data_IF_609902579966
#
_entry.id   IF_609902579966
#
_cell.length_a   1.000
_cell.length_b   1.000
_cell.length_c   1.000
_cell.angle_alpha   90.00
_cell.angle_beta   90.00
_cell.angle_gamma   90.00
#
_symmetry.space_group_name_H-M   'P 1'
#
loop_
_entity.id
_entity.type
_entity.pdbx_description
1 polymer ?
#
# COMPACT_ATOMS: atom_id res chain seq x y z
N UNK A 1 -11.84 21.96 -20.59
CA UNK A 1 -11.52 21.72 -19.78
C UNK A 1 -12.60 20.16 -19.29
N UNK A 2 -12.27 19.23 -19.18
CA UNK A 2 -13.10 17.73 -18.32
C UNK A 2 -13.97 17.99 -17.26
N UNK A 3 -15.47 17.70 -17.31
CA UNK A 3 -16.27 18.40 -16.25
C UNK A 3 -15.91 17.49 -15.12
N UNK A 4 -15.87 18.26 -13.98
CA UNK A 4 -15.30 17.38 -12.51
C UNK A 4 -16.11 16.78 -12.37
N UNK A 5 -15.75 15.38 -11.49
CA UNK A 5 -16.88 14.69 -10.44
C UNK A 5 -17.26 15.42 -9.68
N UNK A 6 -18.77 15.26 -9.46
CA UNK A 6 -19.21 15.85 -8.38
C UNK A 6 -18.50 15.07 -6.70
N UNK A 7 -18.46 16.09 -6.06
CA UNK A 7 -17.86 15.64 -4.70
C UNK A 7 -19.15 15.26 -3.60
N UNK A 8 -18.52 14.39 -2.79
CA UNK A 8 -19.62 13.82 -2.29
C UNK A 8 -19.61 14.34 -0.90
N UNK A 9 -20.31 16.03 -1.11
CA UNK A 9 -20.30 16.80 0.06
C UNK A 9 -21.22 16.40 1.23
N UNK A 10 -21.88 15.18 1.56
CA UNK A 10 -22.66 14.26 2.50
C UNK A 10 -21.50 13.95 2.96
N UNK A 11 -20.62 13.09 2.63
CA UNK A 11 -19.40 12.95 3.77
C UNK A 11 -18.53 13.83 4.10
N UNK A 12 -18.64 14.99 3.91
CA UNK A 12 -17.92 16.11 4.54
C UNK A 12 -17.14 16.30 5.78
N UNK A 13 -15.82 16.03 6.17
CA UNK A 13 -15.56 16.51 7.52
C UNK A 13 -16.24 17.47 8.39
N UNK A 14 -16.61 17.63 9.35
CA UNK A 14 -17.44 18.85 9.84
C UNK A 14 -16.39 19.53 10.99
N UNK A 15 -15.39 18.78 11.19
CA UNK A 15 -14.07 18.91 12.26
C UNK A 15 -13.27 20.11 11.67
N UNK A 16 -13.35 20.24 9.98
CA UNK A 16 -11.89 21.23 9.80
C UNK A 16 -12.95 22.71 9.57
N UNK A 17 -14.15 23.28 9.73
CA UNK A 17 -14.66 24.12 10.23
C UNK A 17 -14.43 24.88 11.84
N UNK A 18 -14.46 24.05 12.49
CA UNK A 18 -13.72 24.15 14.26
C UNK A 18 -12.04 24.04 14.20
N UNK A 19 -11.59 23.85 13.14
CA UNK A 19 -9.90 24.56 13.35
C UNK A 19 -9.97 25.56 13.43
N UNK A 20 -9.06 25.95 14.25
CA UNK A 20 -8.59 27.28 14.59
C UNK A 20 -6.55 27.50 13.76
N UNK A 21 -7.56 28.20 12.60
CA UNK A 21 -5.90 28.49 11.62
C UNK A 21 -4.68 28.71 12.93
N UNK A 22 -5.18 29.64 14.29
CA UNK A 22 -3.80 29.77 14.60
C UNK A 22 -2.76 28.59 15.99
N UNK A 23 -3.81 27.57 15.80
CA UNK A 23 -3.89 26.86 16.78
C UNK A 23 -3.29 25.19 15.58
N UNK A 24 -2.97 25.56 14.49
CA UNK A 24 -3.15 24.12 14.08
C UNK A 24 -2.02 23.41 14.51
N UNK A 25 -2.13 21.88 14.59
CA UNK A 25 -1.30 20.82 14.88
C UNK A 25 0.05 21.02 13.73
N UNK A 26 1.59 20.93 14.75
CA UNK A 26 2.31 21.10 14.52
C UNK A 26 2.77 19.83 13.41
N UNK A 27 3.38 20.07 12.10
CA UNK A 27 3.93 19.22 11.11
C UNK A 27 4.84 17.95 12.08
N UNK A 28 4.47 16.71 11.71
CA UNK A 28 5.96 15.78 12.34
C UNK A 28 6.40 15.40 10.97
N UNK A 29 7.49 15.40 11.05
CA UNK A 29 8.69 15.00 9.58
C UNK A 29 9.33 13.82 10.33
N UNK A 30 9.13 12.44 9.51
CA UNK A 30 9.38 11.39 9.38
C UNK A 30 10.20 11.06 8.41
N UNK A 31 11.37 10.61 8.31
CA UNK A 31 12.15 9.88 6.80
C UNK A 31 12.18 8.64 6.90
N UNK A 32 12.00 8.57 5.74
CA UNK A 32 11.38 6.93 4.83
C UNK A 32 12.10 6.50 4.06
N UNK A 33 12.77 5.14 4.17
CA UNK A 33 13.99 4.70 3.25
C UNK A 33 13.14 3.67 2.46
N UNK A 34 13.30 3.91 1.21
CA UNK A 34 12.60 3.08 0.32
C UNK A 34 13.39 2.59 -1.11
N UNK A 35 14.10 1.50 -1.43
CA UNK A 35 14.86 1.12 -2.74
C UNK A 35 16.07 2.09 -2.30
N UNK A 36 16.58 2.12 -1.05
CA UNK A 36 17.96 3.25 -0.84
C UNK A 36 18.26 4.14 -0.97
N UNK A 37 16.35 5.27 -1.53
CA UNK A 37 16.44 6.57 -1.58
C UNK A 37 16.31 7.28 0.00
N UNK A 38 16.11 7.89 0.38
CA UNK A 38 15.95 8.55 2.00
C UNK A 38 15.05 9.76 1.48
N UNK A 39 13.71 9.40 1.73
CA UNK A 39 12.36 10.46 1.66
C UNK A 39 12.18 11.02 2.80
N UNK A 40 12.25 12.50 2.93
CA UNK A 40 11.69 13.52 4.36
C UNK A 40 9.91 13.72 3.90
N UNK A 41 9.06 13.04 4.79
CA UNK A 41 7.78 13.25 4.44
C UNK A 41 7.16 13.98 6.03
N UNK A 42 6.68 15.14 5.79
CA UNK A 42 5.91 15.51 6.53
C UNK A 42 4.36 15.06 7.02
N UNK A 43 3.57 15.01 8.19
CA UNK A 43 2.44 14.46 8.07
C UNK A 43 1.80 15.79 9.40
N UNK A 44 0.51 15.71 8.89
CA UNK A 44 -0.22 16.80 9.87
C UNK A 44 -1.84 15.79 9.83
N UNK A 45 -1.57 16.02 11.42
CA UNK A 45 -3.03 15.16 11.78
C UNK A 45 -4.62 15.89 11.62
N UNK A 46 -5.05 15.58 11.38
CA UNK A 46 -6.52 16.21 11.02
C UNK A 46 -7.46 15.14 12.00
N UNK A 47 -8.51 15.80 13.27
CA UNK A 47 -9.54 15.27 13.33
C UNK A 47 -10.71 14.63 12.47
N UNK A 48 -11.03 13.76 12.66
CA UNK A 48 -12.11 13.54 11.53
C UNK A 48 -13.22 12.49 12.37
N UNK A 49 -14.51 12.07 12.01
CA UNK A 49 -15.49 11.83 12.98
C UNK A 49 -14.99 10.28 13.49
N UNK A 50 -14.39 9.51 12.73
CA UNK A 50 -14.29 8.41 12.91
C UNK A 50 -12.91 8.15 13.47
N UNK A 51 -12.20 9.26 13.97
CA UNK A 51 -10.93 8.85 14.30
C UNK A 51 -9.96 10.22 13.68
N UNK A 52 -9.05 9.69 13.22
CA UNK A 52 -7.79 10.92 12.38
C UNK A 52 -7.49 10.68 11.31
N UNK A 53 -7.41 11.51 10.39
CA UNK A 53 -6.44 11.25 8.98
C UNK A 53 -5.04 12.18 9.08
N UNK A 54 -4.07 11.66 7.93
CA UNK A 54 -2.75 12.48 8.31
C UNK A 54 -3.00 13.36 6.30
N UNK A 55 -2.50 14.49 6.41
CA UNK A 55 -2.31 14.80 5.22
C UNK A 55 -0.56 15.19 5.21
N UNK A 56 -0.63 13.77 4.04
CA UNK A 56 0.94 14.01 3.71
C UNK A 56 1.91 14.90 2.87
N UNK A 57 2.74 15.74 3.10
CA UNK A 57 3.63 16.02 1.68
C UNK A 57 4.71 15.57 1.80
N UNK A 58 6.00 15.61 0.91
CA UNK A 58 7.15 14.92 0.82
C UNK A 58 7.74 16.14 0.46
N UNK A 59 9.30 15.78 0.93
CA UNK A 59 9.62 17.23 0.69
C UNK A 59 11.33 17.14 -0.03
N UNK A 60 11.24 16.14 -0.62
CA UNK A 60 12.33 15.88 -2.59
C UNK A 60 11.55 16.43 -3.26
N UNK A 61 10.07 16.33 -3.48
CA UNK A 61 9.93 17.40 -4.92
C UNK A 61 8.85 17.97 -4.40
N UNK A 62 8.44 18.56 -3.04
CA UNK A 62 7.50 19.20 -2.36
C UNK A 62 6.24 18.89 -2.35
N UNK A 63 5.88 17.86 -3.44
CA UNK A 63 4.34 17.64 -3.44
C UNK A 63 3.65 17.11 -2.32
N UNK A 64 1.88 17.15 -2.28
CA UNK A 64 0.80 17.24 -1.48
C UNK A 64 0.66 15.69 -1.52
N UNK A 65 0.05 14.95 -0.93
CA UNK A 65 -0.85 13.86 -1.16
C UNK A 65 -2.51 13.81 -1.66
N UNK A 66 -2.94 14.07 -2.71
CA UNK A 66 -4.57 14.31 -3.17
C UNK A 66 -5.14 12.85 -2.13
N UNK A 67 -4.83 11.74 -2.56
CA UNK A 67 -5.39 10.54 -1.76
C UNK A 67 -5.78 11.11 -0.18
N UNK A 68 -4.46 11.51 0.27
CA UNK A 68 -4.74 12.12 1.61
C UNK A 68 -5.69 13.20 1.76
N UNK A 69 -5.49 14.31 1.12
CA UNK A 69 -6.35 15.66 1.24
C UNK A 69 -8.13 15.10 0.88
N UNK A 70 -7.92 13.97 -0.31
CA UNK A 70 -9.65 13.50 -0.09
C UNK A 70 -9.89 13.08 0.88
N UNK A 71 -9.38 12.03 1.62
CA UNK A 71 -10.09 11.06 3.06
C UNK A 71 -9.74 12.02 3.82
N UNK A 72 -9.11 12.74 4.17
CA UNK A 72 -9.27 14.30 5.00
C UNK A 72 -10.37 14.76 5.31
N UNK A 73 -10.61 15.27 4.32
CA UNK A 73 -12.01 16.10 3.44
C UNK A 73 -13.27 15.28 3.71
N UNK A 74 -12.76 14.06 3.31
CA UNK A 74 -14.50 13.27 3.17
C UNK A 74 -14.17 11.87 3.67
N UNK A 75 -13.79 11.66 4.83
CA UNK A 75 -13.80 10.47 5.92
C UNK A 75 -14.51 9.13 5.50
N UNK A 76 -15.61 9.57 5.01
CA UNK A 76 -16.69 8.46 4.90
C UNK A 76 -17.05 8.15 3.82
N UNK A 77 -16.13 8.71 2.52
CA UNK A 77 -16.48 8.91 1.23
C UNK A 77 -15.99 7.25 0.70
N UNK A 78 -16.62 6.63 -0.80
CA UNK A 78 -16.00 5.75 -1.11
C UNK A 78 -15.03 6.00 -1.86
N UNK A 79 -14.17 4.53 -1.71
CA UNK A 79 -13.14 4.45 -2.78
C UNK A 79 -13.28 4.76 -4.15
N UNK A 80 -14.58 4.34 -4.16
CA UNK A 80 -14.83 5.10 -5.77
C UNK A 80 -14.66 6.51 -6.41
N UNK A 81 -15.32 7.09 -5.48
CA UNK A 81 -14.95 8.83 -5.80
C UNK A 81 -14.00 9.23 -5.65
N UNK A 82 -13.20 8.54 -4.29
CA UNK A 82 -11.37 8.80 -4.26
C UNK A 82 -10.87 8.79 -5.50
N UNK A 83 -11.15 7.74 -6.15
CA UNK A 83 -10.81 7.14 -7.74
C UNK A 83 -10.97 8.12 -8.86
N UNK A 84 -12.25 8.84 -8.92
CA UNK A 84 -12.46 9.68 -9.91
C UNK A 84 -12.09 10.91 -9.84
N UNK A 85 -12.09 11.27 -8.60
CA UNK A 85 -11.45 12.86 -8.23
C UNK A 85 -9.89 12.53 -8.77
N UNK A 86 -9.01 11.63 -8.30
CA UNK A 86 -7.71 10.97 -8.74
C UNK A 86 -7.50 11.31 -10.19
N UNK A 87 -8.06 10.65 -10.78
CA UNK A 87 -8.47 10.30 -12.38
C UNK A 87 -8.28 11.58 -13.03
N UNK A 88 -9.47 12.55 -12.14
CA UNK A 88 -10.04 13.45 -12.78
C UNK A 88 -8.79 15.11 -12.92
N UNK A 89 -8.10 14.54 -11.72
CA UNK A 89 -6.88 15.51 -11.01
C UNK A 89 -5.38 15.32 -12.37
N UNK A 90 -5.22 13.77 -12.95
CA UNK A 90 -4.68 13.68 -13.90
C UNK A 90 -4.74 13.86 -15.21
N UNK A 91 -5.90 14.06 -15.50
CA UNK A 91 -6.31 14.41 -16.57
C UNK A 91 -6.06 15.82 -16.81
N UNK A 92 -6.48 16.96 -15.71
CA UNK A 92 -6.35 18.08 -15.73
C UNK A 92 -5.04 18.89 -15.36
N UNK A 93 -4.12 18.44 -14.76
CA UNK A 93 -3.13 19.02 -13.78
C UNK A 93 -1.96 18.52 -14.50
N UNK A 94 -0.58 18.50 -14.94
CA UNK A 94 0.58 17.82 -14.81
C UNK A 94 1.55 17.50 -13.70
N UNK A 95 1.57 16.08 -13.50
CA UNK A 95 1.59 15.88 -11.90
C UNK A 95 3.10 14.90 -12.33
N UNK A 96 3.67 15.07 -14.08
CA UNK A 96 5.02 14.88 -14.42
C UNK A 96 6.42 15.51 -13.08
N UNK A 97 6.74 14.52 -12.51
CA UNK A 97 7.89 15.31 -11.19
C UNK A 97 7.85 14.40 -9.88
N UNK A 98 6.16 14.75 -9.57
CA UNK A 98 5.32 14.41 -8.35
C UNK A 98 5.82 12.71 -7.69
N UNK A 99 5.42 12.21 -8.68
CA UNK A 99 4.31 10.43 -8.57
C UNK A 99 5.55 9.38 -8.60
N UNK A 100 7.08 9.56 -8.84
CA UNK A 100 7.85 8.87 -9.00
C UNK A 100 7.39 7.73 -10.47
N UNK A 101 8.32 8.13 -11.10
CA UNK A 101 8.41 7.04 -12.97
C UNK A 101 10.10 6.89 -13.08
N UNK A 102 9.67 5.11 -13.30
CA UNK A 102 10.61 4.68 -14.28
C UNK A 102 11.92 5.51 -14.93
N UNK A 103 11.54 6.62 -15.23
CA UNK A 103 12.17 7.57 -15.97
C UNK A 103 13.12 8.37 -14.75
N UNK A 104 12.63 8.66 -13.68
CA UNK A 104 13.53 9.08 -12.56
C UNK A 104 13.86 8.91 -11.40
N UNK A 105 14.63 7.75 -11.58
CA UNK A 105 15.28 7.02 -10.36
C UNK A 105 15.55 6.91 -9.12
N UNK A 106 15.74 8.58 -8.92
CA UNK A 106 15.95 9.46 -8.20
C UNK A 106 14.94 10.23 -7.06
N UNK A 107 13.57 9.94 -7.40
CA UNK A 107 12.16 10.02 -7.00
C UNK A 107 11.78 8.92 -6.84
N UNK A 108 11.40 8.30 -5.43
CA UNK A 108 10.64 7.30 -4.72
C UNK A 108 9.30 7.59 -5.72
N UNK A 109 8.58 6.24 -6.05
CA UNK A 109 7.03 5.76 -5.66
C UNK A 109 6.56 5.83 -4.53
N UNK A 110 6.19 6.72 -4.26
CA UNK A 110 5.67 6.64 -3.10
C UNK A 110 3.64 6.16 -3.26
N UNK A 111 2.76 5.64 -2.29
CA UNK A 111 1.70 5.11 -2.88
C UNK A 111 0.74 6.69 -3.15
N UNK A 112 -0.24 6.45 -3.68
CA UNK A 112 -1.27 7.62 -3.56
C UNK A 112 -1.29 8.60 -5.11
N UNK A 113 -1.25 9.10 -5.21
CA UNK A 113 -1.35 10.50 -6.16
C UNK A 113 -1.07 12.03 -5.39
N UNK A 114 0.01 12.48 -6.03
CA UNK A 114 0.90 13.56 -5.14
C UNK A 114 0.95 14.60 -6.97
N UNK A 115 0.30 15.92 -6.00
CA UNK A 115 0.44 16.99 -6.66
C UNK A 115 1.40 17.85 -6.46
N UNK A 116 1.65 18.96 -6.83
CA UNK A 116 2.65 20.14 -6.41
C UNK A 116 1.78 21.36 -5.70
N UNK A 117 2.63 21.65 -4.32
CA UNK A 117 1.63 22.60 -3.81
C UNK A 117 1.13 23.99 -4.20
N UNK A 118 1.25 23.97 -5.74
CA UNK A 118 0.64 25.28 -6.42
C UNK A 118 -0.73 24.57 -6.71
N UNK A 119 -0.87 23.45 -7.48
CA UNK A 119 -2.09 23.20 -7.88
C UNK A 119 -2.77 22.16 -6.23
N UNK A 120 -2.60 21.98 -5.10
CA UNK A 120 -2.79 21.92 -3.77
C UNK A 120 -3.39 22.76 -3.42
N UNK A 121 -2.95 24.75 -3.36
CA UNK A 121 -3.88 25.74 -3.17
C UNK A 121 -4.85 26.48 -3.78
N UNK A 122 -4.97 25.71 -4.96
CA UNK A 122 -5.98 26.14 -5.96
C UNK A 122 -7.35 26.34 -5.48
N UNK A 123 -8.33 27.09 -5.78
CA UNK A 123 -9.57 26.76 -4.91
C UNK A 123 -10.54 25.54 -5.09
N UNK A 124 -10.11 25.14 -6.14
CA UNK A 124 -10.61 23.94 -6.65
C UNK A 124 -10.36 22.40 -5.91
N UNK A 125 -9.23 22.70 -5.19
CA UNK A 125 -8.89 21.75 -3.83
C UNK A 125 -8.93 22.06 -2.58
N UNK A 126 -8.43 23.74 -2.58
CA UNK A 126 -7.87 24.17 -1.09
C UNK A 126 -9.88 24.62 -0.80
N UNK A 127 -10.45 25.14 -1.21
CA UNK A 127 -11.99 25.72 -0.86
C UNK A 127 -12.44 24.52 -0.92
N UNK A 128 -13.20 23.84 -1.89
CA UNK A 128 -13.86 22.60 -2.29
C UNK A 128 -13.66 21.74 -1.16
N UNK A 129 -12.67 21.38 -0.95
CA UNK A 129 -12.00 20.72 0.53
C UNK A 129 -12.44 21.09 1.62
N UNK A 130 -12.60 22.37 1.73
CA UNK A 130 -12.48 22.88 2.93
C UNK A 130 -11.11 23.42 3.39
N UNK A 131 -10.25 22.75 3.07
CA UNK A 131 -8.69 22.89 3.54
C UNK A 131 -7.56 23.68 3.17
N UNK A 132 -8.62 24.86 2.82
CA UNK A 132 -7.74 26.02 2.31
C UNK A 132 -6.47 26.67 3.30
N UNK A 133 -6.62 26.91 5.10
CA UNK A 133 -6.02 27.46 6.04
C UNK A 133 -5.43 26.22 6.36
N UNK A 134 -5.28 24.96 6.31
CA UNK A 134 -4.43 24.06 6.56
C UNK A 134 -3.94 23.59 5.29
N UNK A 135 -3.91 24.05 4.13
CA UNK A 135 -3.18 23.66 2.72
C UNK A 135 -1.77 24.65 3.12
N UNK A 136 -2.52 25.79 3.44
CA UNK A 136 -1.11 26.86 3.51
C UNK A 136 -0.33 26.95 4.47
N UNK A 137 -0.36 26.13 5.33
CA UNK A 137 0.35 25.87 6.62
C UNK A 137 1.25 24.83 6.04
N UNK A 138 0.37 23.65 5.37
CA UNK A 138 1.06 22.36 4.50
C UNK A 138 2.66 22.77 3.96
N UNK A 139 1.64 23.63 3.14
CA UNK A 139 2.56 24.12 2.00
C UNK A 139 3.61 25.11 2.35
N UNK A 140 3.79 25.70 3.11
CA UNK A 140 4.75 26.63 3.76
C UNK A 140 5.85 25.96 5.12
N UNK A 141 5.05 25.22 5.34
CA UNK A 141 6.33 24.28 6.36
C UNK A 141 7.20 23.57 5.42
N UNK A 142 8.85 23.96 6.43
CA UNK A 142 9.93 23.92 6.02
C UNK A 142 10.15 22.47 6.84
N UNK A 143 10.97 21.20 6.79
CA UNK A 143 11.77 20.59 8.18
C UNK A 143 12.88 21.51 8.18
N UNK A 144 13.41 21.71 9.84
CA UNK A 144 14.18 22.14 10.09
C UNK A 144 15.76 21.45 9.21
N UNK A 145 16.79 21.93 8.99
CA UNK A 145 18.06 20.86 7.96
C UNK A 145 18.96 20.44 9.13
N UNK A 146 19.20 21.20 10.88
CA UNK A 146 19.90 20.62 11.60
C UNK A 146 19.17 19.39 12.60
N UNK A 147 17.80 19.11 12.49
CA UNK A 147 16.76 17.92 13.41
C UNK A 147 17.54 16.50 12.68
N UNK A 148 17.79 16.06 13.57
CA UNK A 148 17.92 14.18 13.06
C UNK A 148 16.18 13.97 13.62
N UNK A 149 15.99 13.48 12.36
CA UNK A 149 14.35 12.85 11.95
C UNK A 149 14.45 11.31 12.06
N UNK A 150 13.11 11.12 12.76
CA UNK A 150 13.33 9.57 12.87
C UNK A 150 12.80 8.83 11.96
N UNK A 151 13.65 8.11 11.82
CA UNK A 151 13.81 7.40 10.64
C UNK A 151 13.13 5.80 10.81
N UNK A 152 11.74 5.96 9.77
CA UNK A 152 10.80 4.26 9.92
C UNK A 152 11.36 3.65 9.09
N UNK A 153 12.57 2.79 10.22
CA UNK A 153 12.91 1.45 9.85
C UNK A 153 11.62 0.52 9.98
N UNK A 154 10.91 -0.34 8.70
CA UNK A 154 10.19 -0.82 8.05
C UNK A 154 11.47 -1.87 8.88
N UNK A 155 11.30 -2.50 9.90
CA UNK A 155 11.88 -3.58 10.48
C UNK A 155 11.27 -5.03 9.47
N UNK A 156 12.00 -4.98 8.89
CA UNK A 156 11.78 -6.76 7.73
C UNK A 156 12.88 -7.11 9.78
N UNK A 157 11.90 -7.89 9.83
CA UNK A 157 12.37 -9.26 10.68
C UNK A 157 13.41 -9.95 10.54
N UNK A 158 14.52 -9.71 11.36
CA UNK A 158 15.35 -10.02 11.41
C UNK A 158 15.44 -11.52 11.37
N UNK A 159 15.55 -12.19 10.22
CA UNK A 159 15.51 -13.92 10.66
C UNK A 159 16.87 -14.08 11.59
N UNK A 160 16.18 -14.43 12.76
CA UNK A 160 17.28 -15.17 13.87
C UNK A 160 18.24 -16.11 13.27
N UNK A 161 19.63 -15.17 12.72
CA UNK A 161 20.69 -16.12 12.88
C UNK A 161 21.01 -17.04 14.45
N UNK A 162 21.25 -18.21 14.24
CA UNK A 162 21.33 -19.18 15.31
C UNK A 162 22.31 -18.55 16.32
N UNK A 163 22.66 -18.35 17.39
CA UNK A 163 24.06 -18.26 18.00
C UNK A 163 24.97 -19.16 18.14
N UNK A 164 25.99 -18.59 17.53
CA UNK A 164 27.28 -19.11 17.32
C UNK A 164 27.55 -18.66 18.61
N UNK A 165 27.85 -19.58 19.63
CA UNK A 165 29.00 -19.37 21.04
C UNK A 165 30.67 -18.77 20.24
N UNK A 166 31.02 -17.95 21.29
CA UNK A 166 32.24 -17.23 21.57
C UNK A 166 32.99 -18.27 23.16
N UNK A 167 33.67 -19.03 22.60
CA UNK A 167 34.60 -19.66 23.72
C UNK A 167 36.00 -19.35 23.65
N UNK A 168 36.29 -18.72 24.97
CA UNK A 168 37.90 -18.62 25.27
C UNK A 168 38.92 -17.91 24.63
N UNK A 169 39.28 -17.30 24.81
CA UNK A 169 41.07 -17.34 26.04
C UNK A 169 41.78 -16.16 26.13
N UNK A 170 42.18 -15.76 27.94
CA UNK A 170 42.18 -14.49 28.28
C UNK A 170 43.33 -13.40 28.30
N UNK A 171 43.48 -12.39 28.79
CA UNK A 171 44.85 -12.04 29.18
C UNK A 171 45.09 -10.37 29.81
N UNK A 172 45.01 -10.85 31.04
CA UNK A 172 45.71 -9.55 32.26
C UNK A 172 45.75 -7.88 31.71
N UNK A 173 45.34 -6.88 32.65
CA UNK A 173 45.84 -5.94 33.49
C UNK A 173 45.23 -5.24 33.90
N UNK A 174 44.68 -5.06 35.27
CA UNK A 174 44.94 -4.48 36.19
C UNK A 174 44.90 -3.11 36.52
N UNK A 175 44.19 -2.88 37.51
CA UNK A 175 43.86 -1.89 38.23
C UNK A 175 43.85 -0.23 37.70
N UNK A 176 42.59 0.88 38.67
CA UNK A 176 42.71 1.26 40.08
C UNK A 176 40.83 2.02 40.11
N UNK A 177 40.54 2.47 41.17
CA UNK A 177 39.74 2.32 42.04
C UNK A 177 38.36 3.47 42.01
N UNK A 178 37.30 2.92 42.91
CA UNK A 178 35.98 4.14 42.81
C UNK A 178 36.09 4.99 43.99
N UNK A 179 35.39 5.82 43.98
CA UNK A 179 34.22 5.48 44.96
C UNK A 179 32.94 5.61 44.52
N UNK A 180 32.20 5.29 45.62
CA UNK A 180 30.50 5.77 45.80
C UNK A 180 29.65 6.10 45.48
N UNK A 181 28.59 5.18 45.22
CA UNK A 181 27.45 5.28 45.91
C UNK A 181 26.50 6.10 45.39
N UNK A 182 25.04 6.59 44.98
CA UNK A 182 23.88 6.66 45.67
C UNK A 182 22.87 6.10 44.38
N UNK A 183 22.27 5.24 45.09
CA UNK A 183 21.14 4.93 44.31
C UNK A 183 19.36 5.70 44.40
N UNK A 184 18.62 5.80 43.28
CA UNK A 184 17.46 6.01 43.75
C UNK A 184 16.16 5.22 42.99
N UNK A 185 15.66 4.57 44.08
CA UNK A 185 14.80 3.63 44.26
C UNK A 185 13.67 3.69 43.57
N UNK A 186 12.73 2.75 42.46
CA UNK A 186 11.48 3.20 42.14
C UNK A 186 10.32 3.15 42.75
N UNK A 187 9.48 4.11 43.03
CA UNK A 187 7.97 4.11 43.82
C UNK A 187 7.19 5.13 44.10
N UNK A 188 6.37 5.83 43.10
CA UNK A 188 5.57 6.58 43.63
C UNK A 188 3.91 6.60 43.18
N UNK A 189 3.59 5.40 44.18
CA UNK A 189 2.10 5.16 44.42
C UNK A 189 1.47 6.28 45.22
N UNK A 190 0.93 6.97 44.50
CA UNK A 190 0.38 7.99 46.11
C UNK A 190 -0.89 7.63 46.56
N UNK A 191 -1.16 7.81 47.37
CA UNK A 191 -2.35 7.15 48.13
C UNK A 191 -3.24 8.54 48.77
N UNK A 192 -4.32 8.42 48.83
CA UNK A 192 -5.49 8.90 49.30
C UNK A 192 -5.24 10.54 50.67
N UNK A 193 -6.47 11.19 50.62
CA UNK A 193 -6.91 12.56 51.30
C UNK A 193 -7.23 12.19 52.78
N UNK A 194 -6.94 12.77 54.03
CA UNK A 194 -8.12 13.30 54.76
C UNK A 194 -8.90 15.37 54.24
N UNK A 195 -10.26 15.19 54.59
CA UNK A 195 -11.07 15.76 55.30
C UNK A 195 -10.92 17.44 56.13
N UNK A 196 -12.39 18.06 56.97
CA UNK A 196 -13.59 17.93 55.93
C UNK A 196 -14.16 19.50 56.23
N UNK A 197 -15.61 19.59 56.07
CA UNK A 197 -16.65 20.53 56.70
C UNK A 197 -17.10 22.13 56.34
N UNK A 198 -17.92 22.62 56.71
CA UNK A 198 -19.40 22.16 56.89
C UNK A 198 -20.89 22.38 55.59
N UNK A 199 -21.64 21.80 55.45
CA UNK A 199 -23.18 21.91 55.73
C UNK A 199 -24.29 22.77 55.18
N UNK A 200 -25.30 23.05 54.29
CA UNK A 200 -26.70 23.05 54.78
C UNK A 200 -27.02 21.96 53.88
N UNK A 201 -28.78 21.94 54.03
CA UNK A 201 -30.01 21.16 53.77
C UNK A 201 -30.95 20.81 52.32
N UNK A 202 -31.15 19.76 51.84
CA UNK A 202 -32.35 18.90 51.99
C UNK A 202 -33.61 19.70 51.60
N UNK A 203 -34.77 18.83 50.86
CA UNK A 203 -34.86 17.39 50.37
C UNK A 203 -35.84 17.22 48.98
N UNK A 204 -36.56 15.89 48.85
CA UNK A 204 -35.68 15.22 48.20
C UNK A 204 -36.84 14.74 46.67
N UNK A 205 -36.02 13.72 45.93
CA UNK A 205 -37.30 12.64 45.12
C UNK A 205 -36.65 11.77 44.62
N UNK A 206 -37.21 10.31 44.69
CA UNK A 206 -37.38 9.62 43.52
C UNK A 206 -36.46 8.49 42.53
N UNK A 207 -36.15 7.58 43.19
CA UNK A 207 -35.72 6.40 42.79
C UNK A 207 -35.96 5.79 41.55
N UNK A 208 -35.70 5.46 40.37
CA UNK A 208 -36.39 3.82 40.03
C UNK A 208 -35.05 3.99 38.35
N UNK A 209 -34.16 3.14 38.13
CA UNK A 209 -33.56 2.69 36.87
C UNK A 209 -35.21 1.79 35.68
N UNK A 210 -34.33 2.17 34.24
CA UNK A 210 -35.59 1.95 33.51
C UNK A 210 -35.17 0.20 33.37
N UNK A 211 -36.27 -0.74 32.77
CA UNK A 211 -35.92 -1.97 32.73
C UNK A 211 -36.13 -2.13 30.78
N UNK A 212 -34.93 -3.02 30.98
CA UNK A 212 -34.28 -4.04 29.67
C UNK A 212 -36.00 -4.67 29.35
N UNK A 213 -36.18 -4.08 27.90
CA UNK A 213 -37.46 -5.19 27.32
C UNK A 213 -36.75 -5.58 25.89
N UNK A 214 -36.84 -6.56 25.23
CA UNK A 214 -36.79 -7.38 24.46
C UNK A 214 -37.96 -7.02 23.66
N UNK A 215 -37.66 -7.64 22.33
CA UNK A 215 -38.56 -8.33 21.36
C UNK A 215 -39.20 -7.29 20.20
N UNK A 216 -38.64 -7.77 19.09
CA UNK A 216 -38.57 -8.17 17.81
C UNK A 216 -40.14 -7.10 17.07
N UNK A 217 -39.97 -6.43 16.08
CA UNK A 217 -40.66 -6.33 15.13
C UNK A 217 -40.21 -6.82 13.88
N UNK A 218 -40.42 -7.37 13.07
CA UNK A 218 -40.37 -7.74 11.55
C UNK A 218 -40.60 -6.92 10.35
N UNK A 219 -39.56 -6.26 9.91
CA UNK A 219 -40.10 -5.25 8.61
C UNK A 219 -40.61 -6.29 7.44
N UNK A 220 -41.06 -5.40 6.62
CA UNK A 220 -42.11 -6.43 5.74
C UNK A 220 -41.08 -6.49 4.22
N UNK A 221 -41.22 -7.79 3.37
CA UNK A 221 -40.41 -8.30 2.56
C UNK A 221 -40.82 -7.22 0.99
N UNK A 222 -40.18 -7.20 0.52
CA UNK A 222 -40.50 -6.00 -0.88
C UNK A 222 -41.62 -7.11 -2.01
N UNK A 223 -42.42 -6.69 -2.40
CA UNK A 223 -42.80 -6.82 -3.59
C UNK A 223 -42.64 -6.86 -5.28
N UNK A 224 -42.31 -8.20 -5.59
CA UNK A 224 -41.75 -7.93 -6.69
C UNK A 224 -42.86 -7.38 -8.00
N UNK A 225 -42.17 -6.98 -8.91
CA UNK A 225 -42.60 -6.22 -10.40
C UNK A 225 -42.01 -6.55 -11.64
N UNK A 226 -42.86 -6.97 -12.47
CA UNK A 226 -41.82 -7.39 -13.95
C UNK A 226 -41.95 -6.48 -14.61
N UNK A 227 -40.69 -5.92 -15.70
CA UNK A 227 -41.79 -5.77 -17.14
C UNK A 227 -40.20 -5.96 -17.75
N UNK A 228 -39.81 -6.35 -18.80
CA UNK A 228 -39.11 -6.11 -19.80
C UNK A 228 -39.02 -4.91 -20.77
N UNK A 229 -38.02 -4.40 -21.27
CA UNK A 229 -38.23 -3.53 -22.52
C UNK A 229 -37.00 -3.55 -23.13
N UNK A 230 -36.96 -4.02 -24.54
CA UNK A 230 -36.32 -4.06 -25.65
C UNK A 230 -35.17 -2.92 -25.88
N UNK A 231 -34.24 -3.38 -26.64
CA UNK A 231 -32.77 -2.76 -26.96
C UNK A 231 -33.14 -1.55 -27.84
N UNK A 232 -32.25 -0.61 -28.29
CA UNK A 232 -31.65 -0.51 -29.39
C UNK A 232 -30.40 -0.44 -29.16
N UNK A 233 -29.38 -1.14 -30.40
CA UNK A 233 -28.09 -0.99 -30.87
C UNK A 233 -27.84 0.53 -30.75
N UNK A 234 -26.31 1.04 -30.26
CA UNK A 234 -25.49 2.12 -31.07
C UNK A 234 -24.51 1.30 -31.09
N UNK A 235 -23.78 0.57 -31.88
CA UNK A 235 -22.45 1.96 -33.37
C UNK A 235 -21.81 1.94 -33.11
N UNK A 236 -20.41 1.59 -32.65
CA UNK A 236 -18.85 2.51 -33.51
C UNK A 236 -18.95 3.67 -32.87
N UNK A 237 -17.84 3.52 -32.80
CA UNK A 237 -16.53 4.47 -32.63
C UNK A 237 -15.46 3.80 -31.79
N UNK A 238 -14.45 2.92 -32.04
CA UNK A 238 -13.28 2.43 -31.45
C UNK A 238 -12.33 3.44 -32.12
N UNK A 239 -11.60 4.48 -31.61
CA UNK A 239 -10.43 5.63 -32.33
C UNK A 239 -9.09 5.25 -32.01
N UNK A 240 -9.25 4.70 -33.27
CA UNK A 240 -7.29 4.27 -33.86
C UNK A 240 -6.40 5.61 -33.40
N UNK A 241 -5.22 4.93 -32.43
CA UNK A 241 -4.26 5.72 -32.32
C UNK A 241 -3.42 5.54 -33.59
N UNK A 242 -3.24 6.59 -34.16
CA UNK A 242 -2.59 6.99 -35.65
C UNK A 242 -0.98 7.45 -34.98
N UNK A 243 -0.24 5.94 -34.98
CA UNK A 243 1.02 6.75 -34.87
C UNK A 243 1.64 7.48 -35.84
N UNK A 244 1.57 9.01 -36.31
CA UNK A 244 2.08 9.24 -37.61
C UNK A 244 3.74 9.37 -37.36
N UNK A 245 4.41 8.32 -38.57
CA UNK A 245 5.74 8.72 -39.17
C UNK A 245 5.92 9.52 -39.82
N UNK A 246 6.98 9.37 -39.63
CA UNK A 246 7.82 11.06 -39.73
C UNK A 246 8.48 10.70 -41.19
N UNK A 247 8.27 11.81 -42.05
CA UNK A 247 8.49 12.67 -43.45
C UNK A 247 8.35 13.90 -43.79
N UNK A 248 10.23 14.03 -43.31
CA UNK A 248 10.16 15.87 -44.12
C UNK A 248 10.58 15.32 -45.30
N UNK A 249 11.17 16.55 -46.54
CA UNK A 249 11.36 17.80 -45.86
C UNK A 249 10.43 18.91 -47.06
N UNK A 250 10.77 20.53 -46.48
CA UNK A 250 10.08 21.40 -47.28
C UNK A 250 10.22 22.77 -47.32
N UNK A 251 11.49 23.68 -46.39
CA UNK A 251 11.67 25.11 -46.81
C UNK A 251 11.31 26.02 -46.22
N UNK A 252 12.44 26.65 -46.14
CA UNK A 252 12.57 28.26 -45.15
C UNK A 252 12.01 28.50 -43.88
N UNK A 253 12.88 29.43 -43.54
CA UNK A 253 14.39 30.15 -43.68
C UNK A 253 14.47 30.89 -42.46
N UNK A 254 15.67 30.93 -42.23
CA UNK A 254 16.60 31.88 -41.50
C UNK A 254 15.90 32.49 -40.05
N UNK A 255 16.58 31.41 -38.73
CA UNK A 255 17.29 32.31 -37.66
C UNK A 255 18.14 31.45 -36.92
N UNK A 256 19.53 31.68 -37.16
CA UNK A 256 20.56 31.11 -35.73
C UNK A 256 20.28 31.68 -34.54
N UNK A 257 20.96 30.46 -33.65
CA UNK A 257 21.49 30.21 -32.69
C UNK A 257 22.33 28.45 -32.91
N UNK A 258 23.32 28.97 -33.07
CA UNK A 258 24.35 27.50 -32.41
C UNK A 258 24.77 27.32 -30.68
N UNK A 259 23.80 26.66 -30.27
CA UNK A 259 24.74 26.11 -29.21
C UNK A 259 25.14 24.75 -29.47
N UNK A 260 25.79 23.88 -28.97
CA UNK A 260 25.89 22.24 -28.75
C UNK A 260 25.61 21.53 -27.29
N UNK A 261 24.28 20.95 -27.96
CA UNK A 261 24.50 19.67 -26.20
C UNK A 261 24.19 18.83 -26.88
N UNK A 262 25.11 17.72 -26.83
CA UNK A 262 24.64 16.34 -27.22
C UNK A 262 23.34 15.68 -26.71
N UNK A 263 23.16 15.16 -28.25
CA UNK A 263 22.06 14.24 -27.82
C UNK A 263 22.44 12.97 -27.42
N UNK A 264 22.20 13.02 -25.70
CA UNK A 264 22.35 11.32 -25.41
C UNK A 264 21.00 10.60 -26.19
N UNK A 265 22.20 9.76 -27.06
CA UNK A 265 21.00 8.51 -27.89
C UNK A 265 20.66 7.60 -26.62
N UNK A 266 19.65 7.78 -25.53
CA UNK A 266 18.90 6.99 -24.95
C UNK A 266 18.64 5.35 -26.13
N UNK A 267 19.70 4.23 -25.90
CA UNK A 267 19.95 3.29 -26.31
C UNK A 267 18.62 2.96 -25.80
N UNK A 268 17.17 2.49 -26.98
CA UNK A 268 16.18 1.96 -26.98
C UNK A 268 16.55 0.29 -26.69
N UNK A 269 16.22 -0.33 -25.59
CA UNK A 269 16.64 -1.75 -24.96
C UNK A 269 16.48 -2.47 -25.88
N UNK A 270 17.30 -3.43 -27.33
CA UNK A 270 17.36 -3.80 -27.91
C UNK A 270 16.19 -5.31 -27.15
N UNK A 271 15.03 -5.56 -28.59
CA UNK A 271 14.34 -6.77 -28.22
C UNK A 271 15.09 -7.54 -28.29
N UNK A 272 15.94 -8.58 -29.68
CA UNK A 272 16.88 -9.63 -29.35
C UNK A 272 17.25 -9.83 -27.77
N UNK A 273 18.42 -8.65 -27.05
CA UNK A 273 18.41 -9.28 -25.54
C UNK A 273 17.46 -9.62 -24.84
N UNK A 274 16.64 -8.40 -24.73
CA UNK A 274 15.11 -9.47 -23.78
C UNK A 274 14.67 -10.80 -24.17
N UNK A 275 15.05 -10.95 -25.38
CA UNK A 275 15.10 -12.53 -25.70
C UNK A 275 15.67 -13.58 -25.36
N UNK A 276 17.18 -13.17 -25.42
CA UNK A 276 18.21 -13.80 -24.91
C UNK A 276 18.55 -14.02 -23.70
N UNK A 277 17.86 -13.02 -22.96
CA UNK A 277 17.99 -13.24 -21.34
C UNK A 277 16.47 -14.13 -20.77
N UNK A 278 15.62 -14.03 -21.53
CA UNK A 278 14.49 -14.95 -21.46
C UNK A 278 14.79 -16.28 -21.68
N UNK A 279 15.74 -16.74 -22.51
CA UNK A 279 16.05 -18.25 -22.87
C UNK A 279 17.12 -18.40 -21.78
N UNK A 280 17.76 -17.86 -21.35
CA UNK A 280 18.76 -18.28 -20.39
C UNK A 280 18.26 -19.03 -18.83
N UNK A 281 16.72 -17.81 -18.78
CA UNK A 281 15.94 -17.97 -17.08
C UNK A 281 15.37 -19.01 -17.39
N UNK A 282 15.05 -19.77 -18.49
CA UNK A 282 14.13 -20.87 -18.91
C UNK A 282 15.21 -21.86 -18.90
N UNK A 283 16.42 -21.88 -19.28
CA UNK A 283 17.52 -22.69 -19.74
C UNK A 283 17.27 -23.27 -18.06
N UNK A 284 17.93 -22.01 -17.01
CA UNK A 284 18.15 -21.98 -15.99
C UNK A 284 16.52 -23.26 -14.98
N UNK A 285 15.93 -22.81 -15.16
CA UNK A 285 14.87 -23.18 -14.38
C UNK A 285 14.29 -24.64 -14.76
N UNK A 286 14.75 -25.03 -16.00
CA UNK A 286 14.70 -26.91 -16.60
C UNK A 286 16.08 -27.60 -15.96
N UNK A 287 17.31 -26.88 -15.75
CA UNK A 287 18.08 -27.89 -15.03
C UNK A 287 17.73 -27.54 -13.34
N UNK A 288 17.59 -26.82 -12.93
CA UNK A 288 17.13 -26.69 -11.37
C UNK A 288 15.78 -27.95 -11.33
N UNK A 289 14.67 -28.13 -12.29
CA UNK A 289 13.35 -29.20 -12.28
C UNK A 289 14.04 -30.42 -12.26
N UNK A 290 15.18 -30.54 -13.23
CA UNK A 290 15.17 -32.23 -13.07
C UNK A 290 15.99 -32.58 -11.99
N UNK A 291 15.16 -33.32 -11.33
CA UNK A 291 15.84 -33.68 -9.59
C UNK A 291 17.20 -35.35 -10.31
N UNK A 292 18.18 -35.12 -9.60
CA UNK A 292 19.11 -36.46 -9.74
C UNK A 292 18.08 -37.48 -9.95
N UNK A 293 18.56 -38.62 -11.18
CA UNK A 293 17.43 -39.64 -11.50
C UNK A 293 19.17 -40.27 -10.54
N UNK A 294 18.92 -40.32 -9.36
CA UNK A 294 19.42 -41.61 -8.65
C UNK A 294 19.32 -43.12 -9.17
N UNK A 295 20.26 -43.73 -10.16
CA UNK A 295 20.14 -44.96 -10.32
C UNK A 295 19.89 -45.81 -9.26
N UNK A 296 18.87 -46.23 -9.19
CA UNK A 296 18.61 -47.75 -7.98
C UNK A 296 18.34 -49.23 -8.45
N UNK A 297 19.61 -49.22 -8.46
CA UNK A 297 19.32 -51.03 -9.26
C UNK A 297 19.82 -52.00 -8.14
N UNK A 298 18.77 -52.81 -8.04
CA UNK A 298 19.07 -54.09 -7.02
C UNK A 298 17.91 -54.32 -5.56
N UNK A 299 17.34 -55.11 -5.61
CA UNK A 299 16.31 -55.52 -4.70
C UNK A 299 17.34 -56.86 -4.07
N UNK A 300 16.34 -57.92 -3.74
CA UNK A 300 15.88 -57.26 -1.86
C UNK A 300 15.95 -58.29 -0.84
N UNK A 301 16.34 -58.33 0.53
CA UNK A 301 15.98 -59.22 1.49
C UNK A 301 15.29 -58.44 2.73
N UNK A 302 14.35 -58.98 3.54
CA UNK A 302 14.13 -58.87 4.97
C UNK A 302 14.96 -59.65 6.00
N UNK A 303 14.13 -59.64 7.37
CA UNK A 303 14.83 -58.76 8.51
C UNK A 303 15.82 -59.45 9.48
N UNK A 304 15.60 -58.54 10.97
CA UNK A 304 16.05 -59.04 12.00
C UNK A 304 17.17 -59.46 12.94
N UNK A 305 17.39 -59.64 13.70
CA UNK A 305 17.84 -58.48 15.11
C UNK A 305 19.04 -58.83 16.02
N UNK A 306 19.66 -58.08 16.54
CA UNK A 306 20.78 -58.18 17.77
C UNK A 306 20.85 -57.48 18.69
N UNK A 307 20.44 -57.46 20.08
CA UNK A 307 20.75 -57.63 21.52
C UNK A 307 22.01 -56.96 22.22
N UNK A 308 21.95 -56.12 22.85
CA UNK A 308 22.58 -56.15 24.07
C UNK A 308 23.07 -54.89 24.77
N UNK A 309 22.05 -54.41 25.30
CA UNK A 309 21.66 -54.28 26.49
C UNK A 309 23.12 -53.85 27.34
N UNK A 310 23.42 -52.47 28.28
CA UNK A 310 23.42 -52.06 29.07
C UNK A 310 22.58 -51.27 29.60
N UNK A 311 22.08 -51.17 30.63
CA UNK A 311 20.82 -50.32 31.90
C UNK A 311 22.25 -49.08 32.69
N UNK A 312 21.80 -47.98 32.37
CA UNK A 312 21.90 -47.09 33.82
C UNK A 312 22.00 -45.76 33.32
N UNK A 313 21.45 -44.93 33.86
CA UNK A 313 21.41 -43.47 34.08
C UNK A 313 20.29 -43.15 32.72
N UNK A 314 19.35 -42.64 33.43
CA UNK A 314 17.87 -42.14 33.29
C UNK A 314 18.31 -40.24 33.41
N UNK A 315 17.52 -39.68 33.29
CA UNK A 315 17.04 -37.91 33.91
C UNK A 315 17.69 -37.05 33.29
N UNK A 316 17.67 -36.41 32.09
CA UNK A 316 17.59 -35.29 31.73
C UNK A 316 17.16 -35.18 30.06
N UNK A 317 16.23 -36.12 29.43
CA UNK A 317 16.11 -35.26 28.45
C UNK A 317 14.56 -36.11 27.95
N UNK A 318 14.02 -35.43 28.18
CA UNK A 318 12.42 -35.47 27.87
C UNK A 318 12.30 -34.26 26.68
N UNK A 319 12.02 -34.81 25.57
CA UNK A 319 11.97 -34.20 24.38
C UNK A 319 11.07 -33.92 24.40
N UNK A 320 10.50 -32.21 24.10
CA UNK A 320 9.04 -32.16 23.60
C UNK A 320 8.85 -32.41 22.45
N UNK A 321 7.89 -33.78 22.76
CA UNK A 321 7.45 -34.29 21.11
C UNK A 321 6.15 -33.30 20.67
N UNK A 322 6.39 -32.22 20.36
CA UNK A 322 5.07 -31.55 19.82
C UNK A 322 4.33 -32.67 18.78
N UNK A 323 3.24 -33.47 19.21
CA UNK A 323 2.37 -34.01 18.70
C UNK A 323 1.55 -32.69 17.42
N UNK A 324 1.95 -32.74 16.49
CA UNK A 324 1.43 -31.75 15.38
C UNK A 324 0.08 -32.33 15.25
N UNK A 325 -1.06 -32.26 15.76
CA UNK A 325 -2.42 -32.29 15.50
C UNK A 325 -3.19 -31.72 14.29
N UNK A 326 -2.84 -32.13 13.03
CA UNK A 326 -3.23 -32.00 11.49
C UNK A 326 -4.39 -30.73 11.66
N UNK A 327 -4.66 -29.81 11.67
CA UNK A 327 -5.75 -29.57 11.87
C UNK A 327 -6.63 -30.18 10.65
N UNK A 328 -7.87 -30.70 10.86
CA UNK A 328 -8.81 -31.18 9.99
C UNK A 328 -9.58 -30.04 8.97
N UNK A 329 -9.13 -30.01 7.47
CA UNK A 329 -9.46 -29.04 6.88
C UNK A 329 -10.92 -29.09 6.78
N UNK A 330 -11.91 -28.48 7.28
CA UNK A 330 -13.01 -28.41 7.37
C UNK A 330 -13.19 -27.63 6.49
N UNK A 331 -13.46 -27.91 5.09
CA UNK A 331 -13.62 -27.01 4.34
C UNK A 331 -15.12 -26.10 4.37
N UNK A 332 -14.74 -25.10 4.79
CA UNK A 332 -15.28 -23.65 5.15
C UNK A 332 -16.30 -23.58 3.46
N UNK A 333 -17.59 -24.24 3.54
CA UNK A 333 -18.53 -23.94 2.30
C UNK A 333 -18.48 -22.74 2.29
N UNK A 334 -17.63 -22.07 0.87
CA UNK A 334 -18.07 -20.71 0.33
C UNK A 334 -19.14 -20.90 0.01
N UNK A 335 -20.00 -20.41 0.31
CA UNK A 335 -21.38 -19.62 -0.03
C UNK A 335 -21.56 -18.71 -0.95
N UNK A 336 -20.58 -19.55 -3.10
CA UNK A 336 -21.01 -18.28 -3.51
C UNK A 336 -22.31 -18.33 -3.98
N UNK A 337 -22.36 -17.03 -4.56
CA UNK A 337 -24.11 -16.59 -4.79
C UNK A 337 -23.84 -17.55 -6.42
N UNK A 338 -25.16 -18.55 -6.80
CA UNK A 338 -25.74 -19.07 -7.97
C UNK A 338 -25.71 -18.65 -8.90
N UNK A 339 -25.62 -17.00 -9.03
CA UNK A 339 -25.66 -16.35 -10.42
C UNK A 339 -24.16 -16.61 -11.63
N UNK A 340 -22.99 -17.03 -10.66
CA UNK A 340 -21.72 -16.69 -11.62
C UNK A 340 -21.47 -18.40 -11.61
N UNK A 341 -21.68 -19.74 -11.40
CA UNK A 341 -21.66 -20.76 -11.24
C UNK A 341 -22.03 -21.20 -13.15
N UNK A 342 -22.60 -20.10 -13.92
CA UNK A 342 -23.05 -20.94 -15.11
C UNK A 342 -21.73 -21.00 -16.17
N UNK A 343 -20.68 -20.47 -15.74
CA UNK A 343 -19.33 -20.80 -16.86
C UNK A 343 -17.66 -21.22 -15.62
N UNK A 344 -18.59 -22.38 -14.91
CA UNK A 344 -17.25 -23.47 -13.99
C UNK A 344 -16.43 -24.24 -15.29
N UNK A 345 -15.67 -23.36 -16.40
CA UNK A 345 -14.60 -23.93 -17.20
C UNK A 345 -13.38 -24.17 -16.51
N UNK A 346 -12.59 -25.56 -16.74
CA UNK A 346 -11.60 -25.24 -15.61
C UNK A 346 -10.68 -24.58 -16.18
N UNK A 347 -9.54 -24.00 -15.06
CA UNK A 347 -8.70 -23.05 -15.75
C UNK A 347 -7.59 -23.10 -16.69
N UNK A 348 -7.09 -24.31 -17.23
CA UNK A 348 -6.93 -24.58 -18.52
C UNK A 348 -7.80 -24.42 -19.83
N UNK A 349 -9.26 -24.36 -19.76
CA UNK A 349 -9.76 -24.28 -20.78
C UNK A 349 -9.99 -22.81 -21.17
N UNK A 350 -9.71 -22.03 -20.00
CA UNK A 350 -9.49 -20.45 -19.78
C UNK A 350 -8.90 -19.88 -20.39
N UNK A 351 -7.12 -20.33 -20.28
CA UNK A 351 -6.34 -20.32 -21.11
C UNK A 351 -6.29 -20.11 -22.68
N UNK A 352 -6.81 -21.36 -23.10
CA UNK A 352 -7.17 -21.80 -24.44
C UNK A 352 -8.19 -20.55 -24.81
N UNK A 353 -9.42 -20.56 -24.34
CA UNK A 353 -10.31 -19.61 -25.32
C UNK A 353 -9.84 -18.14 -25.06
N UNK A 354 -8.86 -17.76 -24.24
CA UNK A 354 -8.38 -16.57 -24.62
C UNK A 354 -7.32 -16.11 -25.87
N UNK A 355 -6.41 -17.32 -25.82
CA UNK A 355 -5.74 -17.65 -26.77
C UNK A 355 -6.65 -18.17 -28.25
N UNK A 356 -7.45 -18.17 -28.06
CA UNK A 356 -8.07 -18.72 -29.34
C UNK A 356 -8.64 -17.16 -29.97
N UNK A 357 -9.28 -16.33 -29.19
CA UNK A 357 -10.22 -15.13 -29.07
C UNK A 357 -8.91 -14.09 -29.79
N UNK A 358 -8.05 -13.82 -29.12
CA UNK A 358 -6.45 -12.97 -29.63
C UNK A 358 -6.07 -13.89 -31.17
N UNK A 359 -5.72 -14.94 -31.49
CA UNK A 359 -5.51 -15.60 -32.62
C UNK A 359 -6.99 -15.17 -33.49
N UNK A 360 -7.58 -15.14 -33.59
CA UNK A 360 -8.99 -14.59 -34.46
C UNK A 360 -8.69 -13.31 -34.55
N UNK A 361 -8.31 -12.34 -33.87
CA UNK A 361 -8.41 -11.13 -33.62
C UNK A 361 -6.93 -10.41 -34.44
N UNK A 362 -6.03 -11.49 -34.30
CA UNK A 362 -4.75 -11.33 -34.97
C UNK A 362 -4.57 -11.20 -36.68
N UNK A 363 -5.37 -12.64 -36.76
CA UNK A 363 -5.58 -13.01 -38.36
C UNK A 363 -6.23 -11.38 -38.92
N UNK A 364 -8.02 -11.10 -38.18
CA UNK A 364 -7.88 -10.45 -38.98
C UNK A 364 -8.15 -9.12 -39.77
N UNK A 365 -6.59 -8.69 -38.49
CA UNK A 365 -5.93 -7.83 -38.70
C UNK A 365 -5.19 -7.79 -39.93
N UNK A 366 -4.38 -9.23 -40.14
CA UNK A 366 -3.96 -8.86 -41.55
C UNK A 366 -4.53 -8.60 -42.84
N UNK A 367 -5.20 -9.30 -43.07
CA UNK A 367 -6.62 -9.29 -44.20
C UNK A 367 -7.21 -8.53 -44.44
N UNK A 368 -6.76 -7.32 -43.45
CA UNK A 368 -7.51 -5.73 -43.76
C UNK A 368 -6.14 -4.78 -43.84
N UNK A 369 -4.58 -5.54 -44.46
CA UNK A 369 -3.97 -4.07 -44.81
C UNK A 369 -4.53 -4.01 -46.70
N UNK A 370 -3.92 -2.90 -46.92
CA UNK A 370 -4.58 -2.85 -47.96
C UNK A 370 -3.40 -3.23 -49.05
N UNK A 371 -3.30 -3.67 -50.05
CA UNK A 371 -2.20 -4.16 -50.94
C UNK A 371 -1.43 -2.94 -51.59
N UNK A 372 -1.39 -2.14 -51.04
CA UNK A 372 -0.73 -0.66 -51.63
C UNK A 372 0.43 -0.95 -52.70
N UNK A 373 0.26 -1.28 -53.78
CA UNK A 373 1.57 -1.28 -54.78
C UNK A 373 1.26 -0.60 -55.94
#
# INVERSE_FOLDING_TARGET
MPQRPELPHRHQNPHIKSVDLSKLPPLKYQSLDRDGHEVLVGRMKIPTPSGHAFILRRYDTGAISLTTMFRAAFPSASEIDERKETQWAKENYNLSGNNGSGKEPHIVRLAGTWISPAVALLPEFAERYRLGGIMQHVAKATPDPSATYRRSTTKTTPKAAPPSSPVGSPTKSLLTPAPSMTMPTPKRRRESSPVPAPASPNPPQSSLPPPRRSARTKSPAPLPMPIAVKSPKAARTARAVRVAEVTTPGGSDETVVEDEVETIEIAKPSLEQDVADQMELIERLKAAREPPKMETDGAPTAPAPLKRAREDEEEQEQGLQFKFKEPETEERQIITNKRVSRFKLEPRQKSFAWGVVAFAIGMGAVSFLPNFF
#
